data_IF_332358835012
#
_entry.id   IF_332358835012
#
_cell.length_a   1.000
_cell.length_b   1.000
_cell.length_c   1.000
_cell.angle_alpha   90.00
_cell.angle_beta   90.00
_cell.angle_gamma   90.00
#
_symmetry.space_group_name_H-M   'P 1'
#
loop_
_entity.id
_entity.type
_entity.pdbx_description
1 polymer ?
#
# COMPACT_ATOMS: atom_id res chain seq x y z
N UNK A 1 -30.05 46.56 -73.60
CA UNK A 1 -30.43 46.02 -72.28
C UNK A 1 -29.22 44.96 -71.86
N UNK A 2 -28.83 44.87 -70.95
CA UNK A 2 -27.72 43.75 -70.29
C UNK A 2 -27.59 43.69 -69.07
N UNK A 3 -28.12 42.90 -68.85
CA UNK A 3 -28.02 42.26 -67.27
C UNK A 3 -26.40 41.68 -66.41
N UNK A 4 -26.05 42.03 -65.48
CA UNK A 4 -25.16 42.31 -65.12
C UNK A 4 -24.76 40.28 -64.35
N UNK A 5 -24.12 39.23 -65.01
CA UNK A 5 -23.59 38.14 -64.33
C UNK A 5 -23.00 38.42 -63.10
N UNK A 6 -23.71 37.94 -61.98
CA UNK A 6 -23.26 37.60 -60.66
C UNK A 6 -22.24 36.08 -60.56
N UNK A 7 -21.34 36.77 -60.08
CA UNK A 7 -20.16 35.76 -59.68
C UNK A 7 -20.56 35.17 -58.56
N UNK A 8 -20.42 33.91 -58.48
CA UNK A 8 -20.54 33.45 -57.11
C UNK A 8 -19.44 32.82 -56.97
N UNK A 9 -18.54 33.93 -55.68
CA UNK A 9 -17.39 33.54 -54.98
C UNK A 9 -17.41 31.94 -54.39
N UNK A 10 -16.93 31.03 -54.64
CA UNK A 10 -16.66 29.99 -53.81
C UNK A 10 -15.97 30.31 -53.08
N UNK A 11 -16.71 30.15 -51.73
CA UNK A 11 -15.44 30.69 -50.29
C UNK A 11 -14.76 29.38 -49.97
N UNK A 12 -13.21 29.36 -50.78
CA UNK A 12 -12.59 28.08 -50.50
C UNK A 12 -12.60 27.91 -49.27
N UNK A 13 -12.62 26.27 -49.23
CA UNK A 13 -12.80 25.30 -48.05
C UNK A 13 -11.55 25.27 -47.08
N UNK A 14 -11.27 25.97 -46.42
CA UNK A 14 -10.06 26.70 -45.31
C UNK A 14 -9.95 25.22 -44.60
N UNK A 15 -10.83 24.46 -44.13
CA UNK A 15 -10.76 23.08 -43.49
C UNK A 15 -10.19 22.08 -44.18
N UNK A 16 -10.18 22.41 -45.31
CA UNK A 16 -9.72 20.99 -45.74
C UNK A 16 -8.33 21.05 -45.54
N UNK A 17 -7.44 22.06 -45.76
CA UNK A 17 -6.04 22.18 -45.82
C UNK A 17 -5.25 21.90 -44.63
N UNK A 18 -5.94 22.03 -43.71
CA UNK A 18 -5.66 21.67 -42.16
C UNK A 18 -5.48 20.09 -41.71
N UNK A 19 -6.52 19.61 -42.06
CA UNK A 19 -6.97 18.20 -42.10
C UNK A 19 -5.71 17.29 -43.43
N UNK A 20 -5.82 17.72 -44.37
CA UNK A 20 -4.56 17.28 -45.47
C UNK A 20 -3.50 17.00 -44.26
N UNK A 21 -2.96 18.62 -44.40
CA UNK A 21 -1.38 18.38 -43.68
C UNK A 21 -1.16 17.20 -42.40
N UNK A 22 -2.73 17.73 -41.59
CA UNK A 22 -2.66 16.31 -40.38
C UNK A 22 -2.54 15.04 -40.68
N UNK A 23 -2.82 14.59 -41.39
CA UNK A 23 -3.11 13.39 -41.99
C UNK A 23 -1.12 13.13 -42.50
N UNK A 24 -0.89 13.99 -43.61
CA UNK A 24 0.77 13.68 -44.04
C UNK A 24 1.38 13.70 -42.84
N UNK A 25 1.19 14.64 -41.80
CA UNK A 25 2.01 14.65 -40.54
C UNK A 25 2.25 12.76 -39.90
N UNK A 26 0.91 12.55 -39.61
CA UNK A 26 0.81 11.68 -39.47
C UNK A 26 1.19 10.20 -39.87
N UNK A 27 0.92 10.33 -40.91
CA UNK A 27 1.80 9.11 -41.72
C UNK A 27 3.08 9.27 -42.08
N UNK A 28 3.65 10.29 -41.99
CA UNK A 28 5.32 10.45 -42.05
C UNK A 28 5.65 10.11 -40.75
N UNK A 29 5.10 10.12 -39.38
CA UNK A 29 5.25 9.94 -38.21
C UNK A 29 4.65 8.48 -37.38
N UNK A 30 4.20 7.83 -38.61
CA UNK A 30 3.57 6.28 -37.68
C UNK A 30 4.48 5.36 -37.32
N UNK A 31 5.54 5.37 -37.34
CA UNK A 31 6.65 4.65 -36.62
C UNK A 31 6.90 4.71 -35.39
N UNK A 32 6.91 6.35 -34.92
CA UNK A 32 7.08 6.91 -33.99
C UNK A 32 5.77 6.86 -33.11
N UNK A 33 4.58 7.12 -33.95
CA UNK A 33 3.53 7.07 -32.85
C UNK A 33 3.03 5.75 -32.66
N UNK A 34 3.44 4.99 -33.50
CA UNK A 34 3.37 3.39 -33.32
C UNK A 34 4.41 3.15 -31.67
N UNK A 35 5.93 3.08 -32.10
CA UNK A 35 6.11 3.41 -30.64
C UNK A 35 5.73 3.87 -29.17
N UNK A 36 5.45 5.09 -29.32
CA UNK A 36 5.05 5.71 -28.21
C UNK A 36 3.39 5.26 -27.73
N UNK A 37 2.96 4.53 -28.50
CA UNK A 37 1.32 3.81 -28.85
C UNK A 37 1.69 2.36 -27.41
N UNK A 38 2.69 1.69 -28.24
CA UNK A 38 2.97 0.59 -27.97
C UNK A 38 3.57 0.87 -26.42
N UNK A 39 4.80 2.01 -26.53
CA UNK A 39 5.21 2.31 -25.04
C UNK A 39 4.19 2.38 -24.05
N UNK A 40 3.25 3.44 -24.20
CA UNK A 40 2.90 3.87 -23.43
C UNK A 40 1.77 2.53 -22.83
N UNK A 41 1.05 1.57 -23.64
CA UNK A 41 0.20 0.35 -23.50
C UNK A 41 1.47 -0.47 -22.85
N UNK A 42 2.58 -0.88 -22.66
CA UNK A 42 3.20 -1.12 -21.63
C UNK A 42 3.37 -0.73 -20.44
N UNK A 43 3.37 0.10 -20.30
CA UNK A 43 3.55 1.01 -18.88
C UNK A 43 2.36 1.03 -17.98
N UNK A 44 1.28 0.83 -19.12
CA UNK A 44 0.39 1.26 -18.56
C UNK A 44 -0.18 -0.53 -17.73
N UNK A 45 0.53 -1.13 -18.82
CA UNK A 45 0.07 -2.92 -18.46
C UNK A 45 1.18 -3.52 -17.14
N UNK A 46 2.10 -2.92 -16.91
CA UNK A 46 3.65 -2.86 -15.84
C UNK A 46 3.03 -2.30 -14.73
N UNK A 47 2.21 -1.01 -14.97
CA UNK A 47 1.69 -0.23 -13.50
C UNK A 47 0.60 -1.07 -12.87
N UNK A 48 -0.59 -1.48 -13.89
CA UNK A 48 -1.42 -2.27 -13.83
C UNK A 48 -0.96 -3.88 -12.97
N UNK A 49 -0.21 -4.14 -13.61
CA UNK A 49 0.10 -5.69 -12.53
C UNK A 49 1.15 -5.25 -11.41
N UNK A 50 1.93 -4.04 -10.94
CA UNK A 50 2.20 -4.09 -9.84
C UNK A 50 1.43 -3.48 -8.80
N UNK A 51 0.42 -2.97 -9.43
CA UNK A 51 -0.39 -2.51 -8.75
C UNK A 51 -1.41 -3.30 -7.85
N UNK A 52 -1.60 -4.90 -8.69
CA UNK A 52 -2.14 -6.13 -8.31
C UNK A 52 -1.31 -6.24 -7.49
N UNK A 53 -0.33 -7.05 -7.75
CA UNK A 53 0.87 -7.43 -6.51
C UNK A 53 0.88 -6.76 -5.27
N UNK A 54 0.85 -5.19 -5.26
CA UNK A 54 0.95 -4.73 -4.06
C UNK A 54 -0.44 -4.78 -3.36
N UNK A 55 -1.84 -5.03 -4.09
CA UNK A 55 -2.83 -5.25 -3.41
C UNK A 55 -3.27 -7.17 -2.45
N UNK A 56 -2.62 -7.72 -3.52
CA UNK A 56 -2.50 -9.33 -3.10
C UNK A 56 -1.79 -9.28 -2.29
N UNK A 57 -0.14 -8.51 -1.68
CA UNK A 57 0.45 -8.85 -1.11
C UNK A 57 -0.19 -8.03 0.23
N UNK A 58 -1.01 -7.04 0.28
CA UNK A 58 -1.53 -5.95 1.57
C UNK A 58 -2.40 -7.00 2.03
N UNK A 59 -3.50 -7.42 0.70
CA UNK A 59 -4.60 -8.83 1.60
C UNK A 59 -3.60 -9.96 2.02
N UNK A 60 -2.32 -10.86 1.93
CA UNK A 60 -1.94 -11.45 2.69
C UNK A 60 -1.49 -11.43 3.56
N UNK A 61 -0.92 -10.07 3.71
CA UNK A 61 0.00 -9.03 5.17
C UNK A 61 -1.19 -9.07 6.02
N UNK A 62 -2.60 -8.71 5.93
CA UNK A 62 -4.25 -8.77 6.51
C UNK A 62 -4.40 -9.83 7.00
N UNK A 63 -4.09 -11.04 6.18
CA UNK A 63 -4.48 -12.44 6.56
C UNK A 63 -3.68 -12.58 7.65
N UNK A 64 -2.64 -12.94 7.43
CA UNK A 64 -1.52 -13.50 8.16
C UNK A 64 -1.33 -12.62 9.59
N UNK A 65 -1.66 -11.36 9.52
CA UNK A 65 -1.54 -10.43 11.18
C UNK A 65 -2.53 -11.10 11.73
N UNK A 66 -3.71 -10.74 10.82
CA UNK A 66 -4.89 -11.44 12.12
C UNK A 66 -5.05 -13.18 12.52
N UNK A 67 -4.06 -13.65 11.70
CA UNK A 67 -3.93 -15.60 11.96
C UNK A 67 -3.32 -15.02 13.28
N UNK A 68 -1.89 -14.86 13.14
CA UNK A 68 -1.14 -14.54 13.99
C UNK A 68 -1.31 -13.90 15.68
N UNK A 69 -2.65 -13.11 15.30
CA UNK A 69 -3.49 -12.62 16.54
C UNK A 69 -4.25 -13.54 17.37
N UNK A 70 -5.24 -14.41 15.91
CA UNK A 70 -6.22 -16.02 16.94
C UNK A 70 -4.95 -16.62 17.45
N UNK A 71 -4.03 -17.00 16.80
CA UNK A 71 -2.98 -17.98 17.37
C UNK A 71 -2.27 -17.71 18.91
N UNK A 72 -2.08 -16.63 18.74
CA UNK A 72 -1.49 -16.37 20.25
C UNK A 72 -3.05 -16.04 21.54
N UNK A 73 -4.05 -16.03 21.16
CA UNK A 73 -5.42 -15.80 21.94
C UNK A 73 -5.66 -17.75 22.48
N UNK A 74 -5.48 -18.32 21.53
CA UNK A 74 -5.69 -19.84 21.58
C UNK A 74 -6.45 -20.41 20.31
N UNK A 75 -6.79 -21.64 20.39
CA UNK A 75 -7.67 -22.43 18.92
C UNK A 75 -9.12 -22.33 19.92
N UNK A 76 -9.93 -22.77 18.19
CA UNK A 76 -11.53 -22.70 19.01
C UNK A 76 -11.90 -23.57 19.92
N UNK A 77 -10.69 -24.75 20.25
CA UNK A 77 -10.61 -25.72 21.16
C UNK A 77 -10.58 -25.69 22.43
N UNK A 78 -10.55 -24.44 22.68
CA UNK A 78 -10.44 -23.71 24.34
C UNK A 78 -8.77 -24.12 24.75
N UNK A 79 -7.81 -24.86 23.96
CA UNK A 79 -6.46 -24.51 24.68
C UNK A 79 -5.73 -23.02 24.26
N UNK A 80 -4.87 -23.18 25.79
CA UNK A 80 -4.58 -22.02 25.40
C UNK A 80 -3.03 -21.82 25.06
N UNK A 81 -2.62 -21.37 23.92
CA UNK A 81 -1.74 -21.68 23.16
C UNK A 81 0.14 -21.98 24.29
N UNK A 82 0.49 -22.39 23.76
CA UNK A 82 2.14 -22.88 24.12
C UNK A 82 2.81 -21.91 24.50
N UNK A 83 3.47 -21.06 25.48
CA UNK A 83 4.39 -19.91 25.81
C UNK A 83 5.63 -19.24 25.14
N UNK A 84 6.03 -20.39 24.62
CA UNK A 84 6.81 -20.16 23.32
C UNK A 84 6.51 -19.88 22.45
N UNK A 85 5.06 -20.38 21.66
CA UNK A 85 4.64 -20.17 20.27
C UNK A 85 3.66 -18.25 20.57
N UNK A 86 3.43 -18.07 21.78
CA UNK A 86 2.78 -16.63 22.07
C UNK A 86 3.98 -15.93 21.87
N UNK A 87 5.07 -16.09 22.10
CA UNK A 87 6.71 -15.26 22.52
C UNK A 87 7.22 -15.47 21.11
N UNK A 88 7.28 -16.10 20.02
CA UNK A 88 7.31 -16.53 18.70
C UNK A 88 6.54 -15.72 18.15
N UNK A 89 4.96 -15.40 18.24
CA UNK A 89 4.18 -14.88 17.85
C UNK A 89 4.28 -12.86 18.01
N UNK A 90 4.36 -12.84 18.85
CA UNK A 90 4.74 -11.55 19.62
C UNK A 90 6.07 -10.73 19.16
N UNK A 91 7.19 -11.33 18.45
CA UNK A 91 8.43 -11.48 17.87
C UNK A 91 8.12 -10.80 16.49
N UNK A 92 6.85 -11.71 15.77
CA UNK A 92 6.36 -11.75 14.31
C UNK A 92 5.89 -10.14 14.02
N UNK A 93 4.80 -10.26 15.55
CA UNK A 93 3.94 -8.89 15.21
C UNK A 93 4.84 -7.80 15.30
N UNK A 94 6.12 -7.63 15.51
CA UNK A 94 6.61 -6.20 15.08
C UNK A 94 7.23 -5.80 13.70
N UNK A 95 6.73 -7.24 12.97
CA UNK A 95 7.08 -6.93 11.16
C UNK A 95 6.00 -6.38 10.23
N UNK A 96 4.84 -5.89 11.10
CA UNK A 96 4.00 -5.69 10.60
C UNK A 96 3.63 -3.54 10.92
N UNK A 97 4.44 -3.24 10.52
CA UNK A 97 4.35 -1.77 10.75
C UNK A 97 3.48 -0.78 10.65
N UNK A 98 2.38 -1.04 9.21
CA UNK A 98 1.20 -0.76 9.25
C UNK A 98 0.00 -1.02 10.49
N UNK A 99 0.10 -2.06 10.85
CA UNK A 99 -0.44 -2.10 12.30
C UNK A 99 -0.05 -1.94 13.74
N UNK A 100 0.86 -1.25 13.44
CA UNK A 100 1.56 -1.01 15.06
C UNK A 100 0.23 0.10 16.08
N UNK A 101 -0.28 0.59 15.64
CA UNK A 101 -1.41 1.63 16.92
C UNK A 101 -2.13 -0.20 17.44
N UNK A 102 -2.90 -0.82 16.79
CA UNK A 102 -3.77 -2.02 16.99
C UNK A 102 -2.37 -2.97 17.90
N UNK A 103 -1.73 -3.57 17.21
CA UNK A 103 -0.36 -4.49 17.66
C UNK A 103 -0.27 -3.83 19.31
N UNK A 104 0.06 -2.42 19.60
CA UNK A 104 0.50 -1.67 20.95
C UNK A 104 -0.67 -2.00 21.93
N UNK A 105 -2.08 -1.62 21.29
CA UNK A 105 -3.14 -1.82 22.13
C UNK A 105 -2.96 -3.37 22.45
N UNK A 106 -3.43 -4.08 21.40
CA UNK A 106 -2.99 -5.51 21.89
C UNK A 106 -2.04 -5.91 23.09
N UNK A 107 -1.10 -5.69 22.52
CA UNK A 107 0.10 -6.04 23.52
C UNK A 107 -0.02 -5.51 25.28
N UNK A 108 -0.20 -4.12 24.94
CA UNK A 108 -0.44 -3.49 26.35
C UNK A 108 -1.78 -4.23 27.30
N UNK A 109 -2.66 -4.85 27.02
CA UNK A 109 -3.59 -5.62 27.35
C UNK A 109 -3.06 -7.12 28.11
N UNK A 110 -2.45 -7.77 27.10
CA UNK A 110 -2.12 -8.81 27.03
C UNK A 110 -1.17 -9.02 27.97
N UNK A 111 -0.02 -7.86 27.68
CA UNK A 111 1.29 -7.82 28.96
C UNK A 111 0.41 -7.96 30.33
N UNK A 112 -0.77 -7.29 30.19
CA UNK A 112 -1.24 -7.00 31.66
C UNK A 112 -1.55 -8.46 31.98
N UNK A 113 -2.81 -8.94 31.12
CA UNK A 113 -2.79 -10.30 31.66
C UNK A 113 -1.46 -11.66 31.76
N UNK A 114 -0.67 -11.55 31.61
CA UNK A 114 0.01 -12.20 31.83
C UNK A 114 0.80 -12.09 32.91
N UNK A 115 1.61 -11.05 33.22
CA UNK A 115 1.52 -10.28 34.40
C UNK A 115 0.76 -10.59 35.39
N UNK A 116 -0.19 -10.18 35.17
CA UNK A 116 -1.28 -11.55 36.85
C UNK A 116 -1.13 -12.49 36.76
N UNK A 117 -0.92 -13.51 35.49
CA UNK A 117 -0.85 -15.05 35.82
C UNK A 117 0.26 -15.27 36.15
N UNK A 118 1.51 -14.72 36.18
CA UNK A 118 2.73 -14.89 36.73
C UNK A 118 2.92 -14.74 38.08
N UNK A 119 2.06 -14.04 38.95
CA UNK A 119 1.94 -14.19 40.15
C UNK A 119 1.24 -15.65 40.57
N UNK A 120 1.95 -16.22 41.45
CA UNK A 120 1.44 -17.91 41.64
C UNK A 120 2.10 -18.88 40.86
N UNK A 121 2.80 -17.97 39.35
CA UNK A 121 3.28 -19.34 38.76
C UNK A 121 4.89 -19.83 38.45
N UNK A 122 5.38 -18.48 39.32
CA UNK A 122 6.64 -19.22 40.14
C UNK A 122 7.54 -18.27 38.81
N UNK A 123 7.33 -17.48 37.83
CA UNK A 123 8.01 -16.69 36.57
C UNK A 123 8.25 -17.43 35.36
N UNK A 124 7.04 -18.37 35.14
CA UNK A 124 6.60 -19.01 34.08
C UNK A 124 6.09 -17.58 32.71
N UNK A 125 6.18 -17.15 33.23
CA UNK A 125 5.48 -15.79 32.00
C UNK A 125 6.61 -14.48 31.98
N UNK A 126 7.51 -14.76 32.59
CA UNK A 126 8.66 -13.79 32.24
C UNK A 126 8.96 -13.72 31.07
N UNK A 127 9.42 -14.90 30.22
CA UNK A 127 9.90 -14.45 28.82
C UNK A 127 9.32 -13.59 28.01
N UNK A 128 7.72 -14.17 28.09
CA UNK A 128 6.63 -13.69 27.15
C UNK A 128 6.23 -12.05 27.55
N UNK A 129 6.66 -12.05 28.79
CA UNK A 129 6.68 -10.50 29.47
C UNK A 129 7.61 -9.63 29.27
N UNK A 130 9.03 -9.82 28.97
CA UNK A 130 9.63 -9.42 28.32
C UNK A 130 10.04 -9.31 27.03
N UNK A 131 9.14 -10.31 26.67
CA UNK A 131 9.38 -9.91 24.54
C UNK A 131 8.40 -8.67 24.44
N UNK A 132 7.02 -8.87 25.22
CA UNK A 132 6.55 -8.14 24.98
C UNK A 132 7.12 -6.74 25.17
N UNK A 133 7.67 -6.27 26.28
CA UNK A 133 8.66 -4.75 26.24
C UNK A 133 9.32 -5.05 25.19
N UNK A 134 10.14 -5.42 24.51
CA UNK A 134 11.17 -5.35 23.54
C UNK A 134 10.26 -4.87 22.29
N UNK A 135 9.11 -5.75 22.06
CA UNK A 135 8.14 -5.50 20.98
C UNK A 135 7.57 -4.36 20.87
N UNK A 136 7.09 -3.75 22.20
CA UNK A 136 6.47 -2.18 22.82
C UNK A 136 7.41 -1.05 22.48
N UNK A 137 8.77 -1.22 23.22
CA UNK A 137 9.45 -0.62 23.11
C UNK A 137 10.59 -0.50 21.43
N UNK A 138 10.29 -1.04 20.76
CA UNK A 138 10.44 -1.27 19.29
C UNK A 138 9.34 -0.22 18.40
N UNK A 139 7.97 -0.75 19.34
CA UNK A 139 7.23 -0.06 17.63
C UNK A 139 7.00 1.34 18.24
N UNK A 140 7.38 1.74 19.45
CA UNK A 140 7.02 3.23 20.13
C UNK A 140 8.29 3.96 19.37
N UNK A 141 9.59 3.37 19.25
CA UNK A 141 10.96 4.33 18.70
C UNK A 141 10.20 4.47 17.59
N UNK A 142 9.79 2.96 16.86
CA UNK A 142 9.52 3.68 15.39
C UNK A 142 8.58 4.45 14.93
N UNK A 143 7.45 4.15 15.48
CA UNK A 143 6.06 5.35 15.94
C UNK A 143 7.30 6.90 16.27
N UNK A 144 7.72 7.10 17.05
CA UNK A 144 8.02 8.57 17.25
C UNK A 144 9.17 8.94 16.23
N UNK A 145 9.91 8.00 15.42
CA UNK A 145 11.07 8.31 14.62
C UNK A 145 9.77 8.62 13.45
N UNK A 146 8.64 7.93 13.06
CA UNK A 146 7.73 8.45 11.55
C UNK A 146 7.17 9.56 11.90
N UNK A 147 6.94 9.81 13.09
CA UNK A 147 6.66 11.32 14.03
C UNK A 147 7.23 12.79 13.27
N UNK A 148 8.39 12.37 14.05
CA UNK A 148 9.54 13.32 13.65
C UNK A 148 9.96 13.39 12.12
N UNK A 149 9.70 12.47 11.25
CA UNK A 149 10.07 12.92 9.66
C UNK A 149 8.38 13.36 9.00
N UNK A 150 7.77 13.36 9.83
CA UNK A 150 6.32 13.47 9.47
C UNK A 150 5.74 15.49 9.48
N UNK A 151 6.97 15.91 10.70
CA UNK A 151 7.09 17.52 10.65
C UNK A 151 7.71 18.31 9.36
N UNK A 152 7.09 18.61 8.77
CA UNK A 152 7.60 19.15 7.51
C UNK A 152 8.64 20.51 8.21
N UNK A 153 9.89 20.36 7.47
CA UNK A 153 10.85 21.35 7.78
C UNK A 153 10.58 23.19 7.98
N UNK A 154 9.04 23.37 7.60
CA UNK A 154 8.82 24.86 7.79
C UNK A 154 8.85 25.18 9.57
N UNK A 155 8.92 24.29 9.94
CA UNK A 155 8.39 24.34 11.97
C UNK A 155 9.90 24.16 12.76
N UNK A 156 10.99 24.01 11.26
CA UNK A 156 12.79 23.55 12.39
C UNK A 156 12.87 25.21 12.50
#
# INVERSE_FOLDING_TARGET
>A
MMAPRRYIAITKIEGAGMWMKFWVWVSLNNGALAFFLAFVTAACALYHYISIKRAEERARRFSDFHQLIQDMNGDASGGGPYIDRQMAIIYELRNFQEYYPVTTRILVRARQRWAIKNYGNGGLYDGIIKETDKTLSLIARKQGCKYYLSIEEEDR
#
